data_IF_154563465253
#
_entry.id   IF_154563465253
#
_cell.length_a   1.000
_cell.length_b   1.000
_cell.length_c   1.000
_cell.angle_alpha   90.00
_cell.angle_beta   90.00
_cell.angle_gamma   90.00
#
_symmetry.space_group_name_H-M   'P 1'
#
loop_
_entity.id
_entity.type
_entity.pdbx_description
1 polymer ?
#
# COMPACT_ATOMS: atom_id res chain seq x y z
N UNK A 1 -16.14 19.39 4.85
CA UNK A 1 -17.27 18.55 4.66
C UNK A 1 -17.44 17.18 5.71
N UNK A 2 -17.92 16.54 6.70
CA UNK A 2 -18.06 15.37 7.39
C UNK A 2 -18.26 14.52 6.35
N UNK A 3 -17.04 13.48 6.65
CA UNK A 3 -17.21 12.32 6.12
C UNK A 3 -17.95 10.97 6.46
N UNK A 4 -18.88 11.16 6.02
CA UNK A 4 -19.66 10.47 6.77
C UNK A 4 -19.90 8.41 6.57
N UNK A 5 -18.59 8.19 7.18
CA UNK A 5 -18.35 6.41 6.73
C UNK A 5 -19.28 5.40 6.83
N UNK A 6 -20.18 5.50 7.84
CA UNK A 6 -21.96 4.54 7.97
C UNK A 6 -22.24 4.10 6.69
N UNK A 7 -21.92 4.94 5.94
CA UNK A 7 -22.75 4.72 4.35
C UNK A 7 -21.90 3.48 3.94
N UNK A 8 -20.84 3.04 3.79
CA UNK A 8 -19.86 2.19 3.57
C UNK A 8 -20.01 0.79 3.64
N UNK A 9 -20.49 0.24 2.76
CA UNK A 9 -20.31 -1.72 3.33
C UNK A 9 -18.80 -1.97 3.57
N UNK A 10 -18.38 -1.89 2.57
CA UNK A 10 -17.23 -2.25 2.38
C UNK A 10 -15.73 -1.05 2.74
N UNK A 11 -14.81 -0.85 3.52
CA UNK A 11 -13.97 -0.22 3.39
C UNK A 11 -12.75 -0.92 3.36
N UNK A 12 -11.77 -0.31 1.96
CA UNK A 12 -10.34 -1.09 1.17
C UNK A 12 -9.25 -0.12 2.14
N UNK A 13 -8.33 -0.96 2.55
CA UNK A 13 -7.32 0.08 2.98
C UNK A 13 -6.28 -0.57 2.28
N UNK A 14 -5.41 1.02 1.47
CA UNK A 14 -4.02 0.73 1.36
C UNK A 14 -3.19 0.18 2.96
N UNK A 15 -1.82 -0.46 2.38
CA UNK A 15 -1.13 -0.58 4.13
C UNK A 15 -0.16 0.61 4.15
N UNK A 16 0.89 0.60 2.91
CA UNK A 16 2.20 1.38 3.20
C UNK A 16 1.35 2.58 3.30
N UNK A 17 1.92 3.34 3.88
CA UNK A 17 1.18 5.07 4.12
C UNK A 17 -0.11 5.39 4.88
N UNK A 18 -0.70 4.08 4.98
CA UNK A 18 -1.97 4.49 5.54
C UNK A 18 -2.40 3.83 6.30
N UNK A 19 -1.89 2.29 7.15
CA UNK A 19 -2.22 1.20 8.14
C UNK A 19 -0.40 1.66 9.04
N UNK A 20 0.25 1.75 8.06
CA UNK A 20 1.37 1.69 8.43
C UNK A 20 2.68 2.70 8.00
N UNK A 21 3.33 3.63 8.90
CA UNK A 21 4.24 4.19 8.36
C UNK A 21 5.36 3.33 7.92
N UNK A 22 5.63 2.88 6.99
CA UNK A 22 6.49 2.15 6.21
C UNK A 22 7.08 2.60 4.71
N UNK A 23 6.57 3.79 4.05
CA UNK A 23 7.10 3.62 2.94
C UNK A 23 8.86 4.47 2.73
N UNK A 24 9.03 5.33 3.80
CA UNK A 24 10.54 5.95 4.12
C UNK A 24 11.44 4.37 3.79
N UNK A 25 10.97 3.30 4.61
CA UNK A 25 11.69 1.97 5.08
C UNK A 25 11.82 1.38 3.46
N UNK A 26 10.73 1.46 3.01
CA UNK A 26 10.46 0.40 1.96
C UNK A 26 11.27 0.99 1.07
N UNK A 27 11.72 2.80 0.73
CA UNK A 27 12.34 3.04 0.15
C UNK A 27 13.86 3.22 0.08
N UNK A 28 13.76 2.79 1.11
CA UNK A 28 15.52 2.61 1.97
C UNK A 28 16.35 0.85 1.50
N UNK A 29 14.91 0.20 1.79
CA UNK A 29 15.14 -1.48 1.45
C UNK A 29 15.32 -1.26 0.07
N UNK A 30 14.74 -1.12 -0.97
CA UNK A 30 14.51 -0.71 -2.13
C UNK A 30 16.38 -0.41 -2.71
N UNK A 31 16.91 0.90 -2.11
CA UNK A 31 18.11 1.26 -2.09
C UNK A 31 19.04 0.37 -2.06
N UNK A 32 18.76 -0.08 -0.35
CA UNK A 32 20.18 -1.12 -0.19
C UNK A 32 20.15 -2.81 -0.48
N UNK A 33 18.80 -3.21 -1.52
CA UNK A 33 18.80 -4.35 -1.66
C UNK A 33 19.82 -4.34 -3.42
N UNK A 34 19.34 -3.12 -4.17
CA UNK A 34 19.98 -2.82 -5.04
C UNK A 34 21.72 -2.38 -5.41
N UNK A 35 22.02 -1.97 -4.06
CA UNK A 35 23.63 -1.87 -3.69
C UNK A 35 24.31 -2.41 -4.43
N UNK A 36 24.65 -3.66 -4.42
CA UNK A 36 25.38 -4.70 -5.58
C UNK A 36 25.27 -4.32 -7.18
N UNK A 37 24.51 -3.27 -7.20
CA UNK A 37 24.59 -3.08 -8.88
C UNK A 37 25.15 -1.69 -8.70
N UNK A 38 26.13 -1.13 -7.88
CA UNK A 38 26.38 0.47 -7.25
C UNK A 38 25.05 0.69 -7.48
N UNK A 39 25.81 2.34 -6.48
CA UNK A 39 25.26 3.94 -5.65
C UNK A 39 24.15 4.36 -6.83
N UNK A 40 24.44 4.38 -8.13
CA UNK A 40 23.84 5.13 -9.27
C UNK A 40 22.30 4.14 -9.53
N UNK A 41 22.77 2.97 -9.65
CA UNK A 41 21.69 2.03 -10.15
C UNK A 41 20.60 1.94 -8.63
N UNK A 42 20.87 1.58 -7.76
CA UNK A 42 20.49 1.67 -6.23
C UNK A 42 19.76 3.14 -6.26
N UNK A 43 19.92 4.07 -6.59
CA UNK A 43 19.03 5.44 -6.27
C UNK A 43 18.62 5.72 -7.48
N UNK A 44 18.21 4.95 -8.46
CA UNK A 44 17.21 5.12 -10.00
C UNK A 44 16.31 3.98 -9.21
N UNK A 45 16.53 2.75 -8.46
CA UNK A 45 15.54 2.19 -8.09
C UNK A 45 15.03 2.76 -6.70
N UNK A 46 15.03 3.54 -5.59
CA UNK A 46 14.42 4.01 -4.62
C UNK A 46 14.00 5.26 -5.50
N UNK A 47 14.06 5.69 -6.39
CA UNK A 47 13.58 6.74 -7.19
C UNK A 47 12.10 6.47 -7.71
N UNK A 48 12.14 5.78 -8.79
CA UNK A 48 11.31 4.36 -9.25
C UNK A 48 10.48 4.04 -8.46
N UNK A 49 10.93 3.48 -6.73
CA UNK A 49 9.87 3.01 -6.75
C UNK A 49 8.50 4.23 -5.55
N UNK A 50 9.51 5.24 -5.80
CA UNK A 50 9.00 6.50 -4.93
C UNK A 50 7.77 7.09 -5.67
N UNK A 51 8.18 7.30 -7.09
CA UNK A 51 7.06 7.22 -8.50
C UNK A 51 6.06 6.25 -8.42
N UNK A 52 6.61 5.28 -8.69
CA UNK A 52 5.36 4.02 -8.74
C UNK A 52 4.97 3.90 -7.10
N UNK A 53 4.08 4.03 -6.34
CA UNK A 53 3.86 3.94 -5.19
C UNK A 53 2.51 3.19 -5.31
N UNK A 54 2.61 2.22 -4.71
CA UNK A 54 1.31 1.10 -4.33
C UNK A 54 1.09 -0.08 -5.41
N UNK A 55 2.69 -0.08 -6.37
CA UNK A 55 2.89 -0.98 -7.30
C UNK A 55 3.84 -2.44 -6.16
N UNK A 56 3.51 -3.56 -6.83
CA UNK A 56 4.39 -4.55 -5.74
C UNK A 56 5.97 -4.12 -6.33
N UNK A 57 6.68 -5.12 -5.12
CA UNK A 57 8.17 -5.09 -5.22
C UNK A 57 8.63 -6.22 -6.47
N UNK A 58 7.56 -7.29 -6.90
CA UNK A 58 7.77 -8.24 -7.92
C UNK A 58 8.06 -7.43 -9.11
N UNK A 59 7.02 -6.47 -9.58
CA UNK A 59 7.20 -5.99 -10.60
C UNK A 59 7.71 -4.33 -10.82
N UNK A 60 8.75 -3.77 -9.45
CA UNK A 60 10.01 -3.03 -9.37
C UNK A 60 10.93 -3.70 -9.55
N UNK A 61 11.63 -4.66 -9.11
CA UNK A 61 12.85 -5.69 -9.32
C UNK A 61 12.64 -6.17 -10.81
N UNK A 62 11.72 -6.54 -11.42
CA UNK A 62 11.21 -6.86 -12.54
C UNK A 62 11.61 -6.21 -13.54
N UNK A 63 10.93 -4.72 -13.69
CA UNK A 63 11.45 -3.61 -13.96
C UNK A 63 13.13 -3.30 -13.82
N UNK A 64 13.47 -3.23 -12.82
CA UNK A 64 14.66 -2.70 -12.52
C UNK A 64 15.96 -3.42 -12.91
N UNK A 65 15.86 -4.57 -13.45
CA UNK A 65 16.63 -5.68 -13.86
C UNK A 65 16.52 -5.39 -15.48
N UNK A 66 15.41 -5.44 -15.88
CA UNK A 66 15.09 -5.51 -17.28
C UNK A 66 15.37 -3.65 -17.79
N UNK A 67 15.31 -2.98 -17.72
CA UNK A 67 15.23 -1.72 -17.95
C UNK A 67 16.26 -0.39 -17.62
N UNK A 68 16.98 -0.78 -16.42
CA UNK A 68 18.03 0.19 -15.76
C UNK A 68 19.25 -0.85 -15.89
N UNK A 69 19.23 -2.07 -15.56
CA UNK A 69 20.76 -3.01 -14.71
C UNK A 69 21.06 -2.83 -16.77
N UNK A 70 22.07 -3.07 -16.82
CA UNK A 70 22.80 -3.51 -18.17
C UNK A 70 23.04 -4.71 -18.86
N UNK A 71 22.68 -5.64 -19.45
CA UNK A 71 22.84 -7.00 -19.98
C UNK A 71 24.49 -7.58 -19.68
N UNK A 72 25.36 -6.70 -19.60
CA UNK A 72 26.73 -6.85 -19.27
C UNK A 72 27.30 -7.07 -17.52
N UNK A 73 26.18 -6.78 -17.19
CA UNK A 73 26.60 -6.35 -15.74
C UNK A 73 26.19 -7.52 -14.48
N UNK A 74 26.47 -8.06 -13.87
CA UNK A 74 26.93 -9.30 -12.74
C UNK A 74 26.32 -8.69 -11.77
N UNK A 75 25.15 -9.23 -10.79
CA UNK A 75 24.47 -9.24 -9.58
C UNK A 75 23.43 -10.11 -9.74
N UNK A 76 22.92 -9.47 -8.24
CA UNK A 76 22.32 -10.70 -7.39
C UNK A 76 20.47 -10.95 -8.46
N UNK A 77 20.02 -11.76 -8.45
CA UNK A 77 18.68 -12.27 -9.75
C UNK A 77 17.65 -11.69 -8.70
N UNK A 78 16.86 -11.68 -9.52
CA UNK A 78 15.07 -11.59 -9.03
C UNK A 78 14.95 -12.01 -8.00
N UNK A 79 14.99 -13.75 -7.81
CA UNK A 79 15.14 -14.41 -6.20
C UNK A 79 15.88 -13.87 -5.33
N UNK A 80 16.87 -13.09 -5.48
CA UNK A 80 17.70 -13.35 -4.57
C UNK A 80 17.10 -11.39 -3.92
N UNK A 81 16.94 -10.95 -4.74
CA UNK A 81 16.34 -9.30 -4.49
C UNK A 81 15.13 -9.53 -3.88
N UNK A 82 14.39 -10.45 -4.26
CA UNK A 82 13.37 -10.59 -3.37
C UNK A 82 13.38 -11.22 -1.85
N UNK A 83 14.10 -11.86 -1.84
CA UNK A 83 14.39 -12.58 -0.64
C UNK A 83 15.10 -11.72 0.28
N UNK A 84 16.49 -10.70 0.04
CA UNK A 84 17.07 -9.81 0.54
C UNK A 84 15.88 -9.03 1.09
N UNK A 85 15.18 -8.33 0.15
CA UNK A 85 14.49 -7.05 0.52
C UNK A 85 13.33 -7.80 1.35
N UNK A 86 12.76 -8.76 1.75
CA UNK A 86 11.81 -9.54 2.73
C UNK A 86 12.63 -9.13 4.11
N UNK A 87 14.06 -9.71 3.91
CA UNK A 87 14.78 -9.77 5.08
C UNK A 87 15.26 -8.40 5.81
N UNK A 88 15.46 -7.47 5.04
CA UNK A 88 15.82 -6.20 5.22
C UNK A 88 14.25 -5.63 5.33
N UNK A 89 12.93 -5.75 5.38
CA UNK A 89 11.99 -4.67 5.46
C UNK A 89 11.17 -5.54 6.75
N UNK A 90 11.26 -6.30 7.21
CA UNK A 90 10.40 -7.58 8.44
C UNK A 90 10.64 -6.25 9.60
N UNK A 91 12.06 -6.09 9.64
CA UNK A 91 12.13 -5.28 11.61
C UNK A 91 11.59 -4.07 11.31
N UNK A 92 11.33 -3.36 10.25
CA UNK A 92 10.90 -2.12 9.99
C UNK A 92 9.53 -2.01 10.06
N UNK A 93 8.49 -3.20 9.35
CA UNK A 93 7.17 -3.43 9.61
C UNK A 93 6.89 -3.85 10.60
N UNK A 94 7.81 -4.45 11.80
CA UNK A 94 7.38 -4.80 12.88
C UNK A 94 7.27 -3.52 13.48
N UNK A 95 8.19 -2.94 13.55
CA UNK A 95 8.28 -1.82 14.39
C UNK A 95 7.83 0.03 14.46
N UNK A 96 7.56 -0.14 12.85
CA UNK A 96 7.21 1.35 12.49
C UNK A 96 5.66 1.54 13.08
N UNK A 97 5.22 3.11 12.84
CA UNK A 97 4.10 3.44 13.55
C UNK A 97 2.89 2.87 13.08
N UNK A 98 2.00 2.47 13.58
CA UNK A 98 0.46 2.12 12.79
C UNK A 98 -0.26 3.51 13.29
N UNK A 99 -1.25 3.69 12.21
CA UNK A 99 -1.87 4.64 12.08
C UNK A 99 -2.91 4.77 13.24
N UNK A 100 -2.84 6.47 13.61
CA UNK A 100 -3.30 6.63 14.92
C UNK A 100 -5.51 6.75 14.45
N UNK A 101 -5.82 6.07 15.51
CA UNK A 101 -7.16 6.43 15.25
C UNK A 101 -7.71 4.72 14.70
N UNK A 102 -6.90 3.81 14.39
CA UNK A 102 -7.29 2.55 13.19
C UNK A 102 -8.52 2.27 14.44
N UNK A 103 -8.07 1.97 15.68
CA UNK A 103 -9.16 0.66 16.22
C UNK A 103 -10.58 1.77 16.66
N UNK A 104 -10.14 3.03 16.72
CA UNK A 104 -11.35 3.79 17.13
C UNK A 104 -12.16 3.91 16.20
N UNK A 105 -11.82 3.66 14.65
CA UNK A 105 -12.38 3.77 13.71
C UNK A 105 -13.10 3.03 13.39
N UNK A 106 -12.53 1.57 13.57
CA UNK A 106 -13.16 0.16 13.44
C UNK A 106 -14.38 -0.02 14.59
N UNK A 107 -14.58 0.65 15.67
CA UNK A 107 -15.61 0.20 16.53
C UNK A 107 -16.51 1.40 16.41
N UNK A 108 -16.33 2.70 15.63
CA UNK A 108 -17.13 3.39 15.25
C UNK A 108 -18.12 2.78 13.62
N UNK A 109 -17.53 1.70 13.33
CA UNK A 109 -17.82 1.56 11.59
C UNK A 109 -17.83 0.15 11.63
N UNK A 110 -18.59 -0.51 13.21
CA UNK A 110 -18.24 -2.16 13.25
C UNK A 110 -19.45 -2.92 12.01
N UNK A 111 -20.27 -2.00 11.83
CA UNK A 111 -21.18 -2.37 10.57
C UNK A 111 -20.75 -3.01 9.04
N UNK A 112 -19.21 -1.95 9.20
CA UNK A 112 -18.21 -2.22 7.67
C UNK A 112 -17.91 -3.29 7.55
N UNK A 113 -17.78 -3.72 6.72
CA UNK A 113 -16.64 -4.91 6.15
C UNK A 113 -15.32 -4.37 5.72
N UNK A 114 -14.30 -4.84 6.51
CA UNK A 114 -12.85 -3.98 6.50
C UNK A 114 -12.07 -5.33 5.76
N UNK A 115 -11.50 -4.86 4.74
CA UNK A 115 -9.96 -5.45 4.13
C UNK A 115 -8.97 -4.65 3.67
N UNK A 116 -7.67 -5.03 3.60
CA UNK A 116 -6.46 -4.83 3.48
C UNK A 116 -6.10 -5.05 1.37
N UNK A 117 -5.89 -4.18 1.40
CA UNK A 117 -5.28 -4.47 -0.64
C UNK A 117 -4.33 -3.53 -0.79
N UNK A 118 -3.35 -4.39 -0.84
CA UNK A 118 -1.95 -3.64 -1.08
C UNK A 118 -0.81 -4.28 -2.04
N UNK A 119 -0.03 -3.32 -2.29
CA UNK A 119 1.33 -4.11 -3.28
C UNK A 119 2.29 -4.81 -2.77
N UNK A 120 2.26 -4.59 -1.09
CA UNK A 120 3.35 -5.73 -0.59
C UNK A 120 3.12 -7.41 -0.29
N UNK A 121 3.74 -7.96 -0.26
CA UNK A 121 3.74 -9.46 -0.27
C UNK A 121 2.76 -9.78 0.62
N UNK A 122 2.03 -10.68 0.15
CA UNK A 122 0.47 -10.66 1.00
C UNK A 122 0.46 -12.00 2.35
N UNK A 123 1.78 -12.84 2.18
CA UNK A 123 2.21 -13.80 3.20
C UNK A 123 2.93 -12.95 4.20
N UNK A 124 3.59 -12.31 3.56
CA UNK A 124 4.05 -11.36 4.95
C UNK A 124 3.53 -10.12 5.77
N UNK A 125 2.48 -9.40 4.77
CA UNK A 125 1.66 -8.83 5.69
C UNK A 125 0.80 -9.38 6.74
N UNK A 126 0.27 -10.87 6.17
CA UNK A 126 -0.68 -11.28 7.31
C UNK A 126 0.36 -11.79 8.68
N UNK A 127 1.63 -12.15 8.41
CA UNK A 127 2.82 -12.32 9.71
C UNK A 127 2.64 -11.18 9.90
N UNK A 128 2.88 -10.02 9.70
CA UNK A 128 2.83 -9.00 10.28
C UNK A 128 1.94 -8.49 11.20
N UNK A 129 0.65 -8.39 10.33
CA UNK A 129 -0.66 -8.28 11.13
C UNK A 129 -0.66 -8.59 11.94
N UNK A 130 -0.79 -10.48 12.14
CA UNK A 130 -1.06 -10.73 12.97
C UNK A 130 -0.04 -11.34 14.35
N UNK A 131 1.36 -10.94 14.04
CA UNK A 131 2.47 -10.43 14.66
C UNK A 131 1.55 -8.96 15.74
N UNK A 132 1.63 -8.07 14.98
CA UNK A 132 1.19 -7.25 16.06
C UNK A 132 -0.69 -6.75 16.31
N UNK A 133 -1.22 -7.77 15.94
CA UNK A 133 -2.74 -8.02 16.49
C UNK A 133 -3.25 -7.18 15.83
N UNK A 134 -3.08 -6.77 14.56
CA UNK A 134 -3.93 -6.00 13.47
C UNK A 134 -5.16 -6.61 12.70
N UNK A 135 -4.60 -7.91 12.91
CA UNK A 135 -5.39 -9.13 11.89
C UNK A 135 -6.87 -9.16 11.77
N UNK A 136 -7.44 -8.79 13.47
CA UNK A 136 -8.94 -8.89 13.97
C UNK A 136 -9.91 -7.84 13.46
N UNK A 137 -9.09 -6.40 13.01
CA UNK A 137 -9.75 -5.54 12.40
C UNK A 137 -9.86 -5.79 11.07
N UNK A 138 -9.75 -6.86 10.26
CA UNK A 138 -9.80 -6.75 8.87
C UNK A 138 -10.94 -7.99 8.31
N UNK A 139 -12.11 -8.10 8.41
CA UNK A 139 -12.98 -9.30 8.25
C UNK A 139 -12.90 -9.76 7.12
N UNK A 140 -13.26 -9.18 6.44
CA UNK A 140 -12.69 -9.98 4.65
C UNK A 140 -11.41 -10.54 4.48
N UNK A 141 -10.63 -9.85 5.37
CA UNK A 141 -9.38 -10.59 5.01
C UNK A 141 -8.07 -9.44 4.53
N UNK A 142 -6.57 -10.09 3.93
CA UNK A 142 -5.19 -9.10 3.93
C UNK A 142 -4.87 -9.97 2.55
N UNK A 143 -4.82 -8.58 1.78
CA UNK A 143 -4.60 -9.28 0.17
C UNK A 143 -3.39 -8.04 0.15
N UNK A 144 -2.66 -9.42 -0.86
CA UNK A 144 -1.63 -8.15 -1.05
C UNK A 144 -0.77 -9.32 -2.15
N UNK A 145 0.33 -8.97 -3.15
CA UNK A 145 1.00 -9.19 -3.88
C UNK A 145 1.21 -11.02 -3.90
N UNK A 146 1.71 -11.69 -4.84
CA UNK A 146 1.52 -11.55 -5.90
C UNK A 146 0.60 -10.74 -6.77
N UNK A 147 -0.77 -10.86 -6.44
CA UNK A 147 -1.94 -10.21 -7.00
C UNK A 147 -1.82 -8.92 -7.31
N UNK A 148 -2.11 -8.61 -8.09
CA UNK A 148 -2.34 -6.78 -8.14
C UNK A 148 -3.28 -6.70 -7.59
N UNK A 149 -3.47 -5.20 -7.05
CA UNK A 149 -4.74 -3.91 -6.83
C UNK A 149 -6.39 -4.72 -7.20
N UNK A 150 -5.89 -4.47 -8.72
CA UNK A 150 -6.70 -4.87 -9.44
C UNK A 150 -7.52 -5.97 -9.22
N UNK A 151 -6.70 -6.98 -9.65
CA UNK A 151 -6.83 -8.74 -9.51
C UNK A 151 -7.46 -8.99 -7.80
N UNK A 152 -7.14 -8.28 -7.06
CA UNK A 152 -7.52 -8.24 -5.83
C UNK A 152 -9.11 -8.09 -5.67
N UNK A 153 -9.30 -6.86 -6.15
CA UNK A 153 -10.72 -6.60 -6.25
C UNK A 153 -11.42 -7.24 -6.89
N UNK A 154 -11.11 -7.45 -8.14
CA UNK A 154 -11.60 -8.29 -9.13
C UNK A 154 -12.54 -9.50 -8.59
N UNK A 155 -11.46 -9.99 -7.68
CA UNK A 155 -11.77 -11.41 -6.99
C UNK A 155 -12.71 -11.18 -6.00
N UNK A 156 -12.53 -10.00 -5.17
CA UNK A 156 -13.44 -9.65 -3.87
C UNK A 156 -14.62 -9.60 -4.22
N UNK A 157 -15.36 -8.56 -5.57
CA UNK A 157 -16.55 -8.41 -6.59
C UNK A 157 -16.79 -10.42 -6.48
N UNK A 158 -16.03 -10.81 -7.05
CA UNK A 158 -16.89 -12.18 -7.69
C UNK A 158 -17.16 -12.61 -6.66
N UNK A 159 -16.23 -12.93 -5.63
CA UNK A 159 -16.67 -13.27 -4.36
C UNK A 159 -18.16 -13.18 -3.58
N UNK A 160 -18.29 -12.31 -3.60
CA UNK A 160 -19.35 -11.07 -2.99
C UNK A 160 -18.87 -10.37 -2.07
N UNK A 161 -17.74 -10.37 -1.34
CA UNK A 161 -17.23 -9.83 -0.01
C UNK A 161 -17.28 -8.29 -0.37
N UNK A 162 -16.85 -7.70 -1.44
CA UNK A 162 -16.89 -6.16 -1.94
C UNK A 162 -18.19 -5.63 -2.34
N UNK A 163 -18.79 -4.98 -1.08
CA UNK A 163 -19.82 -5.01 -1.34
C UNK A 163 -20.53 -3.09 -1.25
N UNK A 164 -21.11 -2.50 -2.42
CA UNK A 164 -21.58 -1.35 -2.53
C UNK A 164 -22.56 -1.05 -1.50
N UNK A 165 -22.24 0.72 -1.16
CA UNK A 165 -21.16 1.52 -1.53
C UNK A 165 -19.88 1.03 -0.59
N UNK A 166 -18.77 1.28 -1.28
CA UNK A 166 -17.64 0.87 -0.81
C UNK A 166 -16.25 1.90 -1.05
N UNK A 167 -15.52 2.16 -0.12
CA UNK A 167 -14.76 3.54 0.12
C UNK A 167 -13.45 2.36 -0.37
N UNK A 168 -12.70 3.29 -0.53
CA UNK A 168 -10.55 2.88 -0.64
C UNK A 168 -10.05 4.18 -0.24
N UNK A 169 -9.10 4.14 1.25
CA UNK A 169 -8.34 4.70 1.63
C UNK A 169 -6.73 4.31 0.97
N UNK A 170 -6.11 5.36 0.76
CA UNK A 170 -4.90 5.10 -0.07
C UNK A 170 -4.01 6.43 0.05
N UNK A 171 -2.94 6.56 -0.13
CA UNK A 171 -1.87 7.50 -0.24
C UNK A 171 -1.41 7.20 -1.34
N UNK A 172 -1.64 6.79 -2.90
CA UNK A 172 -0.58 6.78 -4.15
C UNK A 172 -2.11 7.38 -5.02
N UNK A 173 -0.94 7.58 -6.25
CA UNK A 173 -1.93 8.31 -7.46
C UNK A 173 -2.71 6.63 -8.23
N UNK A 174 -1.66 5.15 -7.43
CA UNK A 174 -2.28 4.21 -7.95
C UNK A 174 -3.51 3.73 -7.30
N UNK A 175 -3.49 3.52 -6.32
CA UNK A 175 -4.95 3.85 -5.49
C UNK A 175 -5.96 4.35 -5.91
N UNK A 176 -5.93 5.26 -6.30
CA UNK A 176 -7.00 6.46 -6.86
C UNK A 176 -7.67 5.55 -8.26
N UNK A 177 -6.65 5.28 -8.94
CA UNK A 177 -6.32 4.87 -10.20
C UNK A 177 -7.75 3.67 -10.35
N UNK A 178 -6.98 2.98 -9.46
CA UNK A 178 -7.56 1.56 -8.70
C UNK A 178 -9.31 1.86 -8.53
N UNK A 179 -9.47 2.56 -7.34
CA UNK A 179 -10.44 2.85 -6.72
C UNK A 179 -11.22 3.47 -7.60
N UNK A 180 -11.40 4.19 -8.87
CA UNK A 180 -12.09 4.66 -9.64
C UNK A 180 -12.25 3.47 -10.42
N UNK A 181 -11.12 2.42 -11.39
CA UNK A 181 -11.60 1.77 -12.19
C UNK A 181 -12.54 0.60 -11.27
N UNK A 182 -13.19 0.19 -10.40
CA UNK A 182 -13.73 -0.33 -9.80
C UNK A 182 -15.26 0.50 -9.30
N UNK A 183 -15.35 1.21 -9.33
CA UNK A 183 -16.25 2.47 -8.82
C UNK A 183 -16.50 2.47 -7.63
N UNK A 184 -14.90 2.20 -6.79
CA UNK A 184 -15.20 2.37 -5.18
C UNK A 184 -15.09 4.31 -5.30
N UNK A 185 -15.85 4.81 -3.82
CA UNK A 185 -15.38 5.99 -3.26
C UNK A 185 -13.52 6.14 -3.24
N UNK A 186 -13.02 7.01 -2.97
CA UNK A 186 -11.72 7.38 -2.84
C UNK A 186 -11.44 8.53 -1.72
N UNK A 187 -10.90 8.36 -0.73
CA UNK A 187 -10.13 9.28 -0.11
C UNK A 187 -8.24 8.81 0.58
N UNK A 188 -8.09 9.91 -0.11
CA UNK A 188 -6.63 10.20 -0.05
C UNK A 188 -5.62 10.41 1.38
N UNK A 189 -5.41 9.93 1.47
CA UNK A 189 -5.06 10.25 3.35
C UNK A 189 -2.83 10.23 2.94
N UNK A 190 -2.85 11.82 3.76
CA UNK A 190 -1.71 12.57 3.42
C UNK A 190 -0.32 12.50 4.33
N UNK A 191 -0.67 12.05 5.50
CA UNK A 191 0.96 12.23 6.45
C UNK A 191 1.97 11.30 5.89
N UNK A 192 1.77 10.47 5.68
CA UNK A 192 3.36 9.17 5.28
C UNK A 192 3.12 9.22 3.51
N UNK A 193 2.41 9.55 3.06
CA UNK A 193 2.61 9.92 1.60
C UNK A 193 3.78 10.21 0.29
N UNK A 194 4.40 9.19 -0.38
CA UNK A 194 6.06 10.16 -0.59
C UNK A 194 5.45 10.34 -2.22
N UNK A 195 4.16 10.48 -2.63
CA UNK A 195 3.39 11.27 -3.91
C UNK A 195 3.88 12.85 -3.64
N UNK A 196 4.96 13.42 -3.86
CA UNK A 196 4.97 14.68 -3.81
C UNK A 196 3.97 15.96 -3.86
N UNK A 197 3.55 15.45 -5.51
CA UNK A 197 2.09 16.40 -6.05
C UNK A 197 0.83 16.13 -5.57
N UNK A 198 0.41 15.16 -4.57
CA UNK A 198 -0.69 14.86 -4.12
C UNK A 198 -2.01 16.19 -4.08
N UNK A 199 -1.61 17.19 -3.19
CA UNK A 199 -2.10 18.19 -3.37
C UNK A 199 -2.84 18.72 -4.64
N UNK A 200 -2.22 19.27 -5.21
CA UNK A 200 -2.63 19.17 -6.94
C UNK A 200 -3.42 18.61 -7.57
N UNK A 201 -3.05 16.98 -7.93
CA UNK A 201 -3.10 16.23 -8.07
C UNK A 201 -5.12 15.96 -7.49
N UNK A 202 -5.06 15.76 -6.40
CA UNK A 202 -6.38 15.82 -5.64
C UNK A 202 -7.09 17.03 -5.52
N UNK A 203 -6.60 18.25 -5.81
CA UNK A 203 -7.48 19.37 -5.99
C UNK A 203 -7.79 19.00 -7.60
N UNK A 204 -7.25 18.66 -8.59
CA UNK A 204 -7.63 18.74 -9.62
C UNK A 204 -8.86 17.80 -10.20
N UNK A 205 -8.83 16.62 -9.21
CA UNK A 205 -9.79 15.09 -9.27
C UNK A 205 -10.57 15.48 -8.37
N UNK A 206 -10.79 16.67 -7.38
CA UNK A 206 -11.60 16.84 -6.66
C UNK A 206 -12.04 15.66 -5.45
N UNK A 207 -10.71 14.79 -5.10
CA UNK A 207 -9.85 13.91 -3.97
C UNK A 207 -10.16 14.31 -2.91
N UNK A 208 -10.72 14.25 -1.73
CA UNK A 208 -11.15 13.98 -0.47
C UNK A 208 -9.92 13.66 0.33
N UNK A 209 -9.09 14.40 0.73
CA UNK A 209 -8.00 14.97 1.63
C UNK A 209 -8.05 14.45 3.24
N UNK A 210 -7.44 13.62 3.59
CA UNK A 210 -7.40 13.45 5.08
C UNK A 210 -5.71 13.07 5.47
N UNK A 211 -5.65 13.83 6.66
CA UNK A 211 -3.88 13.93 7.03
C UNK A 211 -3.85 12.24 7.37
N UNK A 212 -4.57 11.62 8.36
CA UNK A 212 -4.53 10.76 8.60
C UNK A 212 -6.09 9.86 9.34
N UNK A 213 -5.70 8.72 9.75
CA UNK A 213 -7.12 7.80 9.96
C UNK A 213 -8.02 8.18 11.37
N UNK A 214 -7.52 9.49 11.99
CA UNK A 214 -7.69 9.44 13.01
C UNK A 214 -8.91 10.79 12.61
N UNK A 215 -8.78 11.75 11.69
CA UNK A 215 -9.57 12.80 11.25
C UNK A 215 -10.91 12.23 10.86
N UNK A 216 -11.17 10.69 10.51
CA UNK A 216 -12.23 9.88 10.36
C UNK A 216 -12.95 9.36 11.40
N UNK A 217 -11.87 8.74 12.68
CA UNK A 217 -12.35 8.66 14.19
C UNK A 217 -13.16 9.67 14.92
N UNK A 218 -12.75 10.44 14.44
CA UNK A 218 -13.27 12.33 15.53
C UNK A 218 -15.06 11.95 15.08
#
# INVERSE_FOLDING_TARGET
MAIELKKYKTICFDCDGVILNSNAIKANVFYEAALPYGEVLAQALRRYHVLNGGISRYQKFDYFLKELVSQNMSGPGLEELLEKFGDLVREGLLTCEIAMGLYELKEKNRLSNWCVVSGGDQKELRDIFQTRGLSSLFDVGIFGSPETKEEILEHLIHINFLKNPALFLGDSLYDHVVAKKFGLDFIFVSDWTEFSDHKQYCENNNIPVIRNLNQLAS
#
